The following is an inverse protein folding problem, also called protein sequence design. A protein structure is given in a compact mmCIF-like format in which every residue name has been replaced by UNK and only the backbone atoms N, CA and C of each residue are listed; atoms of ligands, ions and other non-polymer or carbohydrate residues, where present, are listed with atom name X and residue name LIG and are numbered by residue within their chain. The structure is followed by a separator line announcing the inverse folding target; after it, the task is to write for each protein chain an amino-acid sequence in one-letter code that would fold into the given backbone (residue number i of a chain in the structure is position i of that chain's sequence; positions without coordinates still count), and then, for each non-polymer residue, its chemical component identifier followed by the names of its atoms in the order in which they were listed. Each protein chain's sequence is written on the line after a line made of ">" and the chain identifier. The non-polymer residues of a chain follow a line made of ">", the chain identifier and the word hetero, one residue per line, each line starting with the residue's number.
data_IF_470974346760
#
_entry.id   IF_470974346760
#
_cell.length_a   1.000
_cell.length_b   1.000
_cell.length_c   1.000
_cell.angle_alpha   90.00
_cell.angle_beta   90.00
_cell.angle_gamma   90.00
#
_symmetry.space_group_name_H-M   'P 1'
#
loop_
_entity.id
_entity.type
_entity.pdbx_description
1 polymer ?
#
# COMPACT_ATOMS: atom_id res chain seq x y z
N UNK A 1 28.95 -9.44 -3.87
CA UNK A 1 27.23 -9.08 -3.48
C UNK A 1 26.82 -7.34 -3.07
N UNK A 2 26.11 -6.40 -4.01
CA UNK A 2 25.66 -5.53 -3.54
C UNK A 2 24.94 -5.74 -2.49
N UNK A 3 24.87 -4.55 -1.57
CA UNK A 3 24.17 -4.51 -0.72
C UNK A 3 22.53 -4.51 -0.90
N UNK A 4 22.30 -3.64 -1.96
CA UNK A 4 20.64 -3.73 -2.48
C UNK A 4 20.32 -5.20 -2.50
N UNK A 5 21.11 -6.43 -3.52
CA UNK A 5 20.66 -7.29 -3.42
C UNK A 5 20.63 -8.76 -2.14
N UNK A 6 20.99 -7.74 -1.16
CA UNK A 6 20.80 -8.42 0.31
C UNK A 6 19.88 -8.00 1.38
N UNK A 7 19.44 -6.60 0.79
CA UNK A 7 18.25 -6.16 1.45
C UNK A 7 16.89 -6.22 1.25
N UNK A 8 16.62 -6.53 -0.52
CA UNK A 8 15.59 -7.25 -0.94
C UNK A 8 16.00 -8.30 -1.67
N UNK A 9 15.26 -8.95 -1.18
CA UNK A 9 14.47 -10.71 -1.85
C UNK A 9 13.13 -11.42 -1.76
N UNK A 10 13.11 -12.44 -2.33
CA UNK A 10 11.94 -12.95 -2.79
C UNK A 10 10.68 -11.96 -3.15
N UNK A 11 11.30 -11.15 -4.59
CA UNK A 11 9.94 -10.30 -5.38
C UNK A 11 9.69 -10.99 -5.95
N UNK A 12 7.82 -10.79 -5.94
CA UNK A 12 6.85 -11.53 -6.44
C UNK A 12 5.98 -10.30 -7.10
N UNK A 13 5.41 -10.26 -8.04
CA UNK A 13 4.38 -9.72 -8.95
C UNK A 13 3.03 -11.01 -8.17
N UNK A 14 2.27 -9.88 -7.88
CA UNK A 14 0.72 -10.09 -7.14
C UNK A 14 -0.13 -9.64 -8.03
N UNK A 15 -0.47 -10.09 -9.16
CA UNK A 15 -1.29 -9.70 -10.18
C UNK A 15 -3.09 -9.50 -9.68
N UNK A 16 -2.93 -9.84 -8.68
CA UNK A 16 -4.58 -9.92 -8.02
C UNK A 16 -4.67 -8.88 -7.28
N UNK A 17 -3.67 -7.59 -7.22
CA UNK A 17 -3.61 -6.75 -6.27
C UNK A 17 -3.72 -5.70 -7.22
N UNK A 18 -3.41 -5.77 -8.84
CA UNK A 18 -2.76 -4.75 -9.29
C UNK A 18 -4.14 -3.66 -8.88
N UNK A 19 -3.48 -2.15 -9.46
CA UNK A 19 -4.36 -1.05 -9.93
C UNK A 19 -4.34 -0.67 -11.30
N UNK A 20 -5.17 0.82 -11.19
CA UNK A 20 -5.07 1.25 -12.55
C UNK A 20 -3.35 1.68 -13.14
N UNK A 21 -3.28 2.48 -12.65
CA UNK A 21 -1.87 3.05 -12.58
C UNK A 21 -0.42 2.33 -11.60
N UNK A 22 -1.00 1.23 -11.29
CA UNK A 22 -0.13 0.71 -10.76
C UNK A 22 -0.06 -0.81 -10.45
N UNK A 23 1.33 -1.76 -10.60
CA UNK A 23 1.80 -2.72 -10.07
C UNK A 23 2.07 -3.19 -8.61
N UNK A 24 1.85 -3.85 -8.12
CA UNK A 24 1.52 -4.66 -6.35
C UNK A 24 2.80 -5.88 -6.51
N UNK A 25 3.53 -5.92 -5.58
CA UNK A 25 4.52 -6.92 -5.37
C UNK A 25 4.46 -7.00 -3.91
N UNK A 26 4.90 -8.29 -2.90
CA UNK A 26 5.27 -8.65 -2.18
C UNK A 26 7.33 -8.79 -2.29
N UNK A 27 7.32 -8.95 -1.23
CA UNK A 27 9.16 -9.13 -1.00
C UNK A 27 9.22 -8.66 0.08
N UNK A 28 10.83 -9.15 0.77
CA UNK A 28 11.35 -9.15 1.65
C UNK A 28 12.16 -8.24 2.02
N UNK A 29 12.16 -7.54 2.79
CA UNK A 29 13.55 -6.18 2.96
C UNK A 29 13.86 -6.85 4.33
N UNK A 30 15.23 -7.23 4.50
CA UNK A 30 16.37 -7.45 5.74
C UNK A 30 14.98 -8.66 6.46
N UNK A 31 14.65 -9.80 5.20
CA UNK A 31 13.66 -10.46 5.93
C UNK A 31 12.69 -10.69 6.38
N UNK A 32 11.85 -9.08 6.49
CA UNK A 32 10.90 -8.70 6.91
C UNK A 32 9.54 -8.54 5.67
N UNK A 33 8.58 -9.18 5.41
CA UNK A 33 7.85 -9.34 4.48
C UNK A 33 6.93 -7.60 4.49
N UNK A 34 7.41 -7.19 3.51
CA UNK A 34 6.29 -5.66 2.73
C UNK A 34 5.99 -6.23 1.47
N UNK A 35 5.19 -5.25 1.49
CA UNK A 35 4.31 -4.92 0.05
C UNK A 35 4.85 -3.82 -0.65
N UNK A 36 5.27 -3.67 -2.12
CA UNK A 36 5.08 -2.79 -2.87
C UNK A 36 4.62 -1.76 -4.04
N UNK A 37 4.32 -0.79 -3.77
CA UNK A 37 3.23 -0.66 -4.90
C UNK A 37 3.52 0.53 -6.03
N UNK A 38 4.34 -0.63 -7.42
CA UNK A 38 5.18 0.57 -8.21
C UNK A 38 4.36 1.29 -9.44
N UNK A 39 4.41 2.28 -10.23
CA UNK A 39 3.92 2.51 -11.31
C UNK A 39 4.27 1.42 -12.74
N UNK A 40 2.76 1.42 -13.13
CA UNK A 40 3.22 0.52 -14.71
C UNK A 40 4.53 0.88 -15.35
N UNK A 41 5.13 0.03 -16.28
CA UNK A 41 5.95 0.32 -17.37
C UNK A 41 5.78 1.59 -17.69
N UNK A 42 4.79 1.71 -18.33
CA UNK A 42 4.31 2.56 -19.56
C UNK A 42 4.25 4.07 -18.34
N UNK A 43 4.04 3.91 -17.46
CA UNK A 43 4.01 5.63 -16.86
C UNK A 43 5.05 5.73 -16.54
N UNK A 44 5.90 5.18 -16.03
CA UNK A 44 7.60 5.10 -15.14
C UNK A 44 8.24 6.47 -15.62
N UNK A 45 8.25 7.03 -16.79
CA UNK A 45 8.67 7.72 -17.32
C UNK A 45 8.14 9.22 -17.65
N UNK A 46 6.97 9.24 -17.44
CA UNK A 46 6.21 10.17 -17.57
C UNK A 46 6.19 11.17 -16.08
N UNK A 47 6.55 12.22 -16.50
CA UNK A 47 6.43 13.24 -14.86
C UNK A 47 5.17 13.52 -14.31
N UNK A 48 4.16 13.26 -14.98
CA UNK A 48 2.77 13.75 -13.95
C UNK A 48 2.22 12.25 -13.52
N UNK A 49 2.71 11.26 -13.78
CA UNK A 49 2.51 10.10 -13.03
C UNK A 49 3.56 9.79 -11.84
N UNK A 50 4.81 10.05 -12.29
CA UNK A 50 5.53 10.24 -11.10
C UNK A 50 5.59 11.21 -10.17
N UNK A 51 4.66 12.46 -10.43
CA UNK A 51 4.34 13.63 -9.10
C UNK A 51 2.97 12.99 -8.40
N UNK A 52 2.22 11.79 -9.33
CA UNK A 52 0.97 11.27 -8.63
C UNK A 52 1.60 10.57 -7.36
N UNK A 53 2.61 9.60 -7.66
CA UNK A 53 2.63 8.63 -6.59
C UNK A 53 3.71 9.26 -5.46
N UNK A 54 4.52 9.84 -5.90
CA UNK A 54 4.85 11.09 -4.74
C UNK A 54 4.04 12.04 -4.05
N UNK A 55 2.97 12.33 -4.36
CA UNK A 55 2.02 12.98 -4.09
C UNK A 55 1.52 11.73 -2.51
N UNK A 56 1.06 10.71 -3.55
CA UNK A 56 0.71 9.71 -2.76
C UNK A 56 0.79 9.01 -1.39
N UNK A 57 2.58 9.15 -1.80
CA UNK A 57 3.79 8.97 -0.45
C UNK A 57 3.22 9.82 0.42
N UNK A 58 3.42 11.33 0.10
CA UNK A 58 3.64 12.31 1.44
C UNK A 58 2.75 12.73 2.02
N UNK A 59 1.40 12.24 1.05
CA UNK A 59 0.00 12.28 1.72
C UNK A 59 -0.26 11.21 3.04
N UNK A 60 0.06 10.22 2.13
CA UNK A 60 -0.11 8.87 3.69
C UNK A 60 0.91 8.52 4.17
N UNK A 61 2.43 9.03 4.17
CA UNK A 61 3.20 9.21 4.88
C UNK A 61 3.43 9.40 6.01
N UNK A 62 1.97 10.67 6.15
CA UNK A 62 1.84 11.53 7.35
C UNK A 62 0.78 10.93 8.64
N UNK A 63 0.34 9.93 7.99
CA UNK A 63 -0.79 9.08 8.32
C UNK A 63 -0.65 7.93 9.13
N UNK A 64 -1.05 7.91 10.53
CA UNK A 64 -0.83 6.88 11.99
C UNK A 64 -2.09 6.82 12.37
N UNK A 65 -2.92 5.87 11.83
CA UNK A 65 -4.12 5.12 12.01
C UNK A 65 -4.06 3.50 12.42
N UNK A 66 -4.59 2.92 13.28
CA UNK A 66 -4.68 1.38 13.40
C UNK A 66 -5.24 0.50 12.05
N UNK A 67 -6.37 1.52 11.39
CA UNK A 67 -6.93 0.67 10.30
C UNK A 67 -6.23 1.43 8.84
N UNK A 68 -5.55 1.84 9.15
CA UNK A 68 -4.93 2.38 7.98
C UNK A 68 -3.79 1.95 7.34
N UNK A 69 -2.77 1.10 6.72
CA UNK A 69 -1.82 0.42 6.35
C UNK A 69 -0.76 1.39 6.09
N UNK A 70 0.46 1.40 7.06
CA UNK A 70 1.03 2.36 7.12
C UNK A 70 1.97 2.61 5.78
N UNK A 71 3.00 3.89 5.73
CA UNK A 71 4.11 3.59 5.02
C UNK A 71 4.79 3.77 5.64
N UNK A 72 6.03 2.69 5.08
CA UNK A 72 7.43 2.61 5.25
C UNK A 72 8.85 3.38 4.90
N UNK A 73 8.78 2.93 4.08
CA UNK A 73 9.67 4.14 2.65
C UNK A 73 8.89 4.19 1.38
N UNK A 74 10.00 4.97 0.49
CA UNK A 74 9.68 5.38 -0.56
C UNK A 74 11.17 4.99 -1.01
N UNK A 75 11.03 3.74 -2.02
CA UNK A 75 12.53 3.78 -2.34
C UNK A 75 12.63 3.01 -4.28
N UNK A 76 13.66 3.26 -4.80
CA UNK A 76 14.11 2.99 -6.11
C UNK A 76 14.52 1.27 -5.95
N UNK A 77 13.82 0.01 -6.05
CA UNK A 77 14.19 -0.93 -5.84
C UNK A 77 14.42 -1.69 -7.23
N UNK A 78 15.82 -2.09 -7.38
CA UNK A 78 16.36 -2.81 -8.70
C UNK A 78 15.08 -4.10 -9.16
N UNK A 79 15.11 -3.72 -10.55
CA UNK A 79 13.86 -4.55 -11.10
C UNK A 79 12.89 -4.35 -10.95
N UNK A 80 12.38 -3.49 -9.84
CA UNK A 80 10.90 -3.36 -9.82
C UNK A 80 10.18 -1.22 -10.09
N UNK A 81 11.39 -0.69 -9.87
CA UNK A 81 11.41 0.51 -9.64
C UNK A 81 10.83 1.32 -8.58
N UNK A 82 10.56 3.04 -9.05
CA UNK A 82 10.40 3.35 -7.69
C UNK A 82 8.60 3.17 -7.06
N UNK A 83 8.74 2.66 -5.85
CA UNK A 83 7.89 1.70 -5.11
C UNK A 83 7.47 2.54 -3.60
N UNK A 84 6.11 2.67 -3.46
CA UNK A 84 5.90 2.91 -1.79
C UNK A 84 5.70 1.47 -1.23
N UNK A 85 6.38 1.88 -0.16
CA UNK A 85 6.61 0.19 0.67
C UNK A 85 6.12 0.32 1.79
N UNK A 86 5.02 -0.54 2.03
CA UNK A 86 4.22 -0.92 3.06
C UNK A 86 4.35 -2.22 3.97
N UNK A 87 3.21 -2.16 4.77
CA UNK A 87 3.85 -3.97 5.87
C UNK A 87 3.06 -4.75 5.21
N UNK A 88 3.24 -5.49 5.20
CA UNK A 88 2.51 -7.01 4.78
C UNK A 88 1.60 -7.18 4.88
N UNK A 89 0.04 -6.75 4.74
CA UNK A 89 -1.10 -7.70 4.98
C UNK A 89 -1.39 -8.76 4.39
N UNK A 90 -1.54 -9.36 5.99
CA UNK A 90 -1.84 -10.73 6.03
C UNK A 90 -3.27 -10.99 6.45
N UNK A 91 -3.71 -12.43 6.02
CA UNK A 91 -5.46 -12.92 5.75
C UNK A 91 -5.83 -12.62 4.46
N UNK A 92 -6.88 -12.77 4.26
CA UNK A 92 -7.98 -12.56 2.88
C UNK A 92 -8.43 -11.55 2.58
N UNK A 93 -8.87 -11.55 1.86
CA UNK A 93 -9.02 -9.35 1.23
C UNK A 93 -10.49 -9.47 1.52
N UNK A 94 -11.12 -8.60 1.87
CA UNK A 94 -12.75 -8.26 1.61
C UNK A 94 -13.55 -9.12 0.59
N UNK A 95 -13.03 -8.93 -0.39
CA UNK A 95 -13.54 -9.06 -2.02
C UNK A 95 -13.15 -10.41 -1.93
N UNK A 96 -12.49 -11.34 -1.56
CA UNK A 96 -12.49 -12.78 -1.30
C UNK A 96 -13.53 -13.19 -0.25
N UNK A 97 -13.38 -12.78 0.91
CA UNK A 97 -14.56 -13.33 1.57
C UNK A 97 -16.05 -13.40 1.22
N UNK A 98 -16.13 -12.13 0.47
CA UNK A 98 -17.37 -11.99 0.18
C UNK A 98 -17.79 -13.14 -1.53
N UNK A 99 -16.82 -13.13 -2.16
CA UNK A 99 -16.53 -14.60 -3.69
C UNK A 99 -17.13 -16.15 -2.61
N UNK A 100 -16.32 -16.00 -1.35
CA UNK A 100 -16.58 -17.23 -0.67
C UNK A 100 -17.77 -17.34 0.45
N UNK A 101 -18.91 -16.22 0.11
CA UNK A 101 -19.75 -16.25 0.87
C UNK A 101 -19.46 -16.20 2.30
N UNK A 102 -18.30 -16.08 3.07
CA UNK A 102 -17.53 -15.79 4.43
C UNK A 102 -18.00 -14.70 5.58
N UNK A 103 -18.43 -13.48 4.78
CA UNK A 103 -19.01 -12.80 5.33
C UNK A 103 -20.06 -12.46 6.36
N UNK A 104 -19.94 -12.50 7.73
CA UNK A 104 -20.77 -12.44 8.40
C UNK A 104 -21.40 -10.91 8.66
N UNK A 105 -22.31 -10.91 9.45
CA UNK A 105 -22.93 -9.70 10.40
C UNK A 105 -21.39 -9.37 11.04
N UNK A 106 -21.09 -9.83 12.10
CA UNK A 106 -20.13 -9.59 12.67
C UNK A 106 -19.25 -8.28 11.92
N UNK A 107 -18.46 -9.47 10.66
CA UNK A 107 -17.42 -8.83 9.95
C UNK A 107 -18.42 -7.83 9.31
N UNK A 108 -19.42 -7.12 9.30
CA UNK A 108 -19.92 -5.88 8.33
C UNK A 108 -20.07 -4.71 9.72
N UNK A 109 -20.29 -5.04 10.70
CA UNK A 109 -20.26 -4.14 12.33
C UNK A 109 -18.88 -4.03 12.05
N UNK A 110 -18.08 -4.92 12.48
CA UNK A 110 -16.19 -4.53 12.40
C UNK A 110 -15.68 -3.73 11.87
N UNK A 111 -15.94 -3.89 10.05
CA UNK A 111 -15.58 -3.07 9.24
C UNK A 111 -16.29 -1.76 9.23
N UNK A 112 -17.68 -1.38 9.60
CA UNK A 112 -17.90 -0.29 9.27
C UNK A 112 -17.55 0.33 10.75
N UNK A 113 -17.10 0.13 11.86
CA UNK A 113 -16.62 0.62 12.58
C UNK A 113 -15.10 1.39 12.51
N UNK A 114 -14.39 0.08 12.06
CA UNK A 114 -12.81 0.43 11.68
C UNK A 114 -12.76 1.76 10.17
N UNK A 115 -13.69 1.57 9.47
CA UNK A 115 -14.18 2.51 8.46
C UNK A 115 -14.44 3.83 8.55
N UNK A 116 -15.55 4.08 9.34
CA UNK A 116 -15.85 5.44 10.27
C UNK A 116 -14.41 6.10 10.82
N UNK A 117 -14.19 5.03 11.75
CA UNK A 117 -12.88 5.46 12.92
C UNK A 117 -11.81 6.22 11.90
N UNK A 118 -11.48 5.58 10.53
CA UNK A 118 -10.25 5.80 9.90
C UNK A 118 -10.61 7.15 9.36
N UNK A 119 -11.77 7.49 8.66
CA UNK A 119 -12.75 8.20 7.88
C UNK A 119 -12.48 9.47 8.76
N UNK A 120 -12.78 9.33 9.83
CA UNK A 120 -12.95 10.43 10.83
C UNK A 120 -11.69 10.93 10.84
N UNK A 121 -10.50 9.95 11.43
CA UNK A 121 -9.19 10.46 11.30
C UNK A 121 -8.90 11.60 10.10
N UNK A 122 -8.71 10.96 8.89
CA UNK A 122 -8.27 11.32 7.46
C UNK A 122 -9.39 13.07 7.21
N UNK A 123 -10.53 12.69 7.75
CA UNK A 123 -10.97 14.26 7.77
C UNK A 123 -10.64 15.03 8.71
N UNK A 124 -10.31 14.83 9.99
CA UNK A 124 -9.71 15.88 11.61
C UNK A 124 -8.30 16.41 10.95
N UNK A 125 -7.21 15.58 9.98
CA UNK A 125 -6.56 15.77 9.66
C UNK A 125 -6.37 16.54 8.40
N UNK A 126 -7.30 16.74 7.31
CA UNK A 126 -7.63 17.42 6.41
C UNK A 126 -7.91 18.97 7.03
N UNK A 127 -9.06 18.72 8.09
CA UNK A 127 -9.66 20.34 8.79
C UNK A 127 -8.17 20.96 8.99
N UNK A 128 -7.09 20.27 9.77
CA UNK A 128 -5.89 20.84 10.78
C UNK A 128 -4.99 21.51 9.58
N UNK A 129 -5.03 20.78 7.88
CA UNK A 129 -3.81 20.99 7.25
C UNK A 129 -4.60 22.54 6.54
N UNK A 130 -6.17 22.57 6.78
CA UNK A 130 -6.55 23.99 5.83
C UNK A 130 -6.78 24.97 6.43
N UNK A 131 -5.95 24.97 7.72
CA UNK A 131 -5.93 26.00 8.49
C UNK A 131 -4.24 26.10 8.51
#
# INVERSE_FOLDING_TARGET
>A
MSETAQRWTEIEHLPEWDEEFYLVYTAKKFGKWVMLKTLRPEYRDDARYRAMIEQEFDVRYSLAHPNIVMINDFEDIPGVGLSIVTDDVYGLSLRKLLDEGKVTHHHVEQLRHQLVDALDYIENIDRLLEK
#
